data_IF_752717692191
#
_entry.id   IF_752717692191
#
_cell.length_a   1.000
_cell.length_b   1.000
_cell.length_c   1.000
_cell.angle_alpha   90.00
_cell.angle_beta   90.00
_cell.angle_gamma   90.00
#
_symmetry.space_group_name_H-M   'P 1'
#
loop_
_entity.id
_entity.type
_entity.pdbx_description
1 polymer ?
#
# COMPACT_ATOMS: atom_id res chain seq x y z
N UNK A 1 -3.87 12.87 23.47
CA UNK A 1 -3.50 11.80 22.22
C UNK A 1 -3.59 10.68 22.79
N UNK A 2 -4.94 9.65 22.69
CA UNK A 2 -4.97 8.50 23.10
C UNK A 2 -4.26 7.59 22.63
N UNK A 3 -3.73 6.44 23.31
CA UNK A 3 -3.20 5.47 22.80
C UNK A 3 -3.35 4.29 21.65
N UNK A 4 -4.52 4.57 21.71
CA UNK A 4 -5.68 4.25 20.74
C UNK A 4 -4.92 4.78 19.50
N UNK A 5 -5.21 5.96 19.00
CA UNK A 5 -5.38 7.20 18.18
C UNK A 5 -3.61 6.87 17.56
N UNK A 6 -2.63 6.59 18.40
CA UNK A 6 -1.22 7.01 18.00
C UNK A 6 -0.99 5.27 17.60
N UNK A 7 -2.06 4.42 18.04
CA UNK A 7 -1.09 2.94 17.40
C UNK A 7 -1.86 2.94 16.24
N UNK A 8 -3.02 3.34 16.17
CA UNK A 8 -3.60 3.53 14.81
C UNK A 8 -3.11 3.95 13.50
N UNK A 9 -2.52 5.49 13.53
CA UNK A 9 -1.07 6.18 13.29
C UNK A 9 -0.20 5.48 12.80
N UNK A 10 0.16 4.89 14.63
CA UNK A 10 1.70 3.73 13.30
C UNK A 10 1.46 3.11 12.71
N UNK A 11 0.41 1.87 12.74
CA UNK A 11 -0.22 1.09 11.67
C UNK A 11 -0.18 1.83 10.23
N UNK A 12 -0.93 3.13 10.23
CA UNK A 12 -1.36 3.45 8.98
C UNK A 12 -0.35 3.97 8.18
N UNK A 13 0.81 4.49 8.90
CA UNK A 13 2.08 4.79 8.40
C UNK A 13 2.85 3.88 7.88
N UNK A 14 3.13 2.57 8.65
CA UNK A 14 3.79 1.28 8.08
C UNK A 14 2.89 1.08 7.30
N UNK A 15 2.14 0.61 6.95
CA UNK A 15 1.38 0.34 5.82
C UNK A 15 1.32 1.32 4.27
N UNK A 16 1.27 2.57 5.01
CA UNK A 16 1.75 3.56 3.58
C UNK A 16 3.30 3.32 2.88
N UNK A 17 3.84 3.17 4.23
CA UNK A 17 5.61 2.87 3.59
C UNK A 17 5.54 1.66 3.01
N UNK A 18 4.75 0.11 3.66
CA UNK A 18 4.95 -1.16 2.94
C UNK A 18 4.76 -1.03 1.38
N UNK A 19 3.47 -0.50 1.42
CA UNK A 19 2.77 -0.31 -0.05
C UNK A 19 3.36 0.58 -0.82
N UNK A 20 4.04 1.74 -0.67
CA UNK A 20 4.77 2.71 -1.18
C UNK A 20 5.74 2.06 -2.15
N UNK A 21 6.86 1.74 -0.86
CA UNK A 21 7.73 0.49 -1.09
C UNK A 21 7.45 -0.59 -2.40
N UNK A 22 6.22 -1.39 -2.42
CA UNK A 22 6.08 -2.40 -3.22
C UNK A 22 5.35 -2.00 -4.53
N UNK A 23 4.58 -0.65 -4.55
CA UNK A 23 4.06 0.35 -5.70
C UNK A 23 5.82 0.64 -6.69
N UNK A 24 6.19 0.96 -5.48
CA UNK A 24 7.65 2.20 -6.78
C UNK A 24 8.67 1.02 -6.90
N UNK A 25 8.40 -0.46 -6.25
CA UNK A 25 9.52 -1.33 -7.05
C UNK A 25 8.59 -2.32 -8.10
N UNK A 26 7.46 -2.04 -8.39
CA UNK A 26 6.59 -2.32 -9.62
C UNK A 26 7.09 -1.59 -10.60
N UNK A 27 7.14 -0.36 -10.57
CA UNK A 27 7.30 0.46 -11.35
C UNK A 27 8.90 0.64 -11.97
N UNK A 28 9.63 0.13 -10.78
CA UNK A 28 10.88 0.59 -11.11
C UNK A 28 11.59 -0.71 -12.09
N UNK A 29 10.87 -2.11 -12.11
CA UNK A 29 10.78 -3.33 -12.60
C UNK A 29 10.23 -3.25 -14.23
N UNK A 30 9.37 -2.16 -14.20
CA UNK A 30 8.82 -1.94 -16.02
C UNK A 30 9.56 -0.82 -16.75
N UNK A 31 10.38 -0.05 -15.44
CA UNK A 31 11.26 0.44 -16.39
C UNK A 31 11.03 1.90 -16.44
N UNK A 32 9.96 2.10 -15.63
CA UNK A 32 9.58 3.54 -15.29
C UNK A 32 10.26 4.63 -15.15
N UNK A 33 10.09 6.07 -15.22
CA UNK A 33 10.68 6.85 -15.02
C UNK A 33 10.24 7.56 -13.45
N UNK A 34 11.62 7.97 -12.64
CA UNK A 34 11.41 8.08 -11.51
C UNK A 34 9.88 9.27 -10.78
N UNK A 35 9.51 9.92 -11.88
CA UNK A 35 7.94 10.39 -12.15
C UNK A 35 6.71 8.97 -11.76
N UNK A 36 6.64 8.07 -12.55
CA UNK A 36 6.04 7.36 -13.19
C UNK A 36 6.41 5.90 -11.89
N UNK A 37 7.18 6.20 -11.23
CA UNK A 37 7.41 4.85 -9.94
C UNK A 37 6.72 5.98 -8.83
N UNK A 38 6.71 7.21 -8.58
CA UNK A 38 6.37 8.48 -7.49
C UNK A 38 4.94 7.74 -7.56
N UNK A 39 4.09 8.23 -8.58
CA UNK A 39 2.87 8.20 -9.19
C UNK A 39 2.36 6.47 -8.68
N UNK A 40 3.05 5.51 -8.66
CA UNK A 40 2.75 4.37 -8.78
C UNK A 40 2.79 4.33 -7.37
N UNK A 41 3.66 4.44 -6.94
CA UNK A 41 3.74 4.17 -5.29
C UNK A 41 3.04 4.91 -4.38
N UNK A 42 2.61 6.12 -4.62
CA UNK A 42 1.33 6.89 -3.61
C UNK A 42 0.03 6.44 -4.14
N UNK A 43 -0.19 6.13 -5.05
CA UNK A 43 -1.63 5.67 -5.68
C UNK A 43 -1.67 4.54 -5.15
N UNK A 44 -0.76 2.89 -4.92
CA UNK A 44 -0.99 2.03 -4.07
C UNK A 44 -0.80 2.19 -2.50
N UNK A 45 -0.06 3.21 -2.16
CA UNK A 45 -0.27 3.27 -0.53
C UNK A 45 -1.69 3.68 -0.19
N UNK A 46 -1.69 5.16 -1.18
CA UNK A 46 -3.04 5.43 -0.82
C UNK A 46 -4.29 5.32 -1.07
N UNK A 47 -4.33 3.77 -1.95
CA UNK A 47 -5.65 3.14 -2.67
C UNK A 47 -6.39 2.69 -1.95
N UNK A 48 -5.67 1.90 -1.27
CA UNK A 48 -6.13 0.81 -0.41
C UNK A 48 -6.65 1.76 0.97
N UNK A 49 -6.38 2.39 1.99
CA UNK A 49 -6.99 3.58 2.26
C UNK A 49 -8.60 4.42 2.18
N UNK A 50 -8.14 5.22 0.98
CA UNK A 50 -9.07 5.56 0.10
C UNK A 50 -10.18 4.59 0.08
N UNK A 51 -10.37 3.58 -0.50
CA UNK A 51 -10.96 2.66 -1.01
C UNK A 51 -12.09 2.09 0.46
N UNK A 52 -11.34 2.04 1.17
CA UNK A 52 -12.27 2.02 2.72
C UNK A 52 -12.98 3.15 2.91
N UNK A 53 -12.27 4.13 3.22
CA UNK A 53 -12.95 5.64 3.79
C UNK A 53 -14.58 5.17 2.80
N UNK A 54 -14.20 5.38 1.57
CA UNK A 54 -15.16 5.90 0.71
C UNK A 54 -16.32 4.45 0.84
N UNK A 55 -16.06 3.31 1.19
CA UNK A 55 -17.06 2.11 1.64
C UNK A 55 -17.53 2.79 2.90
N UNK A 56 -17.17 3.22 3.82
CA UNK A 56 -17.28 3.65 5.12
C UNK A 56 -18.41 4.91 4.95
N UNK A 57 -18.31 5.57 3.73
CA UNK A 57 -18.89 7.15 4.07
C UNK A 57 -18.52 8.47 4.14
N UNK A 58 -17.18 7.65 4.68
CA UNK A 58 -15.88 8.74 5.24
C UNK A 58 -15.81 9.78 3.65
N UNK A 59 -16.07 11.22 3.51
CA UNK A 59 -16.14 12.27 2.55
C UNK A 59 -15.96 13.23 3.11
N UNK A 60 -14.66 13.50 2.57
CA UNK A 60 -13.51 13.09 1.85
C UNK A 60 -12.43 11.96 2.70
N UNK A 61 -11.60 10.79 2.08
CA UNK A 61 -11.33 9.80 2.68
C UNK A 61 -9.78 10.67 3.33
N UNK A 62 -9.46 10.10 4.76
CA UNK A 62 -8.31 10.30 5.82
C UNK A 62 -7.48 10.73 4.95
N UNK A 63 -6.92 9.80 4.14
CA UNK A 63 -6.04 9.91 3.31
C UNK A 63 -5.26 11.14 2.39
N UNK A 64 -6.81 11.80 2.11
CA UNK A 64 -6.39 13.11 1.24
C UNK A 64 -6.64 14.60 2.46
N UNK A 65 -7.08 14.30 3.58
CA UNK A 65 -7.02 14.83 4.68
C UNK A 65 -5.86 15.92 4.94
N UNK A 66 -5.01 14.39 5.01
CA UNK A 66 -3.46 14.49 5.67
C UNK A 66 -2.77 14.64 4.85
N UNK A 67 -1.69 15.69 4.19
CA UNK A 67 -0.97 15.56 3.14
C UNK A 67 0.51 14.97 3.63
N UNK A 68 0.41 14.52 4.98
CA UNK A 68 1.80 13.55 5.84
C UNK A 68 2.00 12.19 5.15
N UNK A 69 0.40 11.65 4.47
CA UNK A 69 0.60 10.35 3.80
C UNK A 69 1.22 10.29 2.60
N UNK A 70 0.97 11.20 1.89
CA UNK A 70 1.30 11.34 0.42
C UNK A 70 2.69 11.98 0.42
N UNK A 71 3.10 12.39 1.20
CA UNK A 71 4.59 12.95 1.21
C UNK A 71 5.52 11.87 1.75
N UNK A 72 5.46 11.03 2.43
CA UNK A 72 5.98 9.59 3.41
C UNK A 72 5.51 8.62 2.23
N UNK A 73 4.86 8.51 1.46
CA UNK A 73 4.79 8.01 0.03
C UNK A 73 5.71 8.13 -1.31
N UNK A 74 5.91 9.54 -1.16
CA UNK A 74 6.63 10.18 -2.04
C UNK A 74 8.13 9.81 -1.51
N UNK A 75 8.62 9.79 -0.45
CA UNK A 75 9.65 9.57 -0.15
C UNK A 75 10.29 8.41 -0.19
N UNK A 76 9.12 7.62 0.17
CA UNK A 76 9.32 6.39 0.33
C UNK A 76 9.54 5.81 -0.83
N UNK A 77 9.04 5.67 -2.28
CA UNK A 77 8.61 5.70 -3.70
C UNK A 77 10.37 6.44 -4.04
N UNK A 78 10.74 7.47 -3.61
CA UNK A 78 11.79 8.37 -4.41
C UNK A 78 13.27 7.22 -3.74
N UNK A 79 13.01 7.06 -2.35
CA UNK A 79 13.89 6.02 -2.05
C UNK A 79 14.38 4.76 -2.52
N UNK A 80 13.06 3.99 -3.10
CA UNK A 80 13.15 2.84 -3.43
C UNK A 80 13.68 2.92 -4.94
N UNK A 81 13.45 3.97 -5.79
CA UNK A 81 14.01 4.31 -7.08
C UNK A 81 15.51 4.60 -7.10
N UNK A 82 15.97 4.99 -6.48
CA UNK A 82 16.98 5.63 -5.88
C UNK A 82 17.87 4.39 -5.78
N UNK A 83 17.66 3.41 -4.71
CA UNK A 83 18.26 2.38 -4.18
C UNK A 83 18.08 1.12 -5.54
N UNK A 84 17.38 1.17 -6.09
CA UNK A 84 17.14 0.70 -7.11
C UNK A 84 17.91 0.73 -9.09
N UNK A 85 17.86 2.17 -8.91
CA UNK A 85 18.94 2.97 -9.84
C UNK A 85 20.07 2.67 -9.66
N UNK A 86 20.65 2.72 -8.35
CA UNK A 86 22.20 2.39 -7.99
C UNK A 86 22.32 0.76 -8.43
N UNK A 87 21.89 0.24 -7.76
CA UNK A 87 21.88 -1.27 -7.48
C UNK A 87 21.22 -1.97 -8.84
N UNK A 88 21.48 -1.56 -10.23
CA UNK A 88 21.10 -1.97 -11.27
C UNK A 88 21.27 -3.33 -11.56
N UNK A 89 22.87 -4.13 -10.94
CA UNK A 89 22.72 -5.25 -10.36
C UNK A 89 21.41 -6.24 -9.91
N UNK A 90 20.85 -5.65 -9.08
CA UNK A 90 19.77 -6.39 -8.91
C UNK A 90 18.15 -6.38 -9.28
N UNK A 91 18.41 -6.09 -10.67
CA UNK A 91 17.61 -6.04 -12.10
C UNK A 91 17.93 -7.52 -12.56
N UNK A 92 18.99 -7.61 -13.17
CA UNK A 92 20.07 -7.99 -14.24
C UNK A 92 20.28 -9.49 -13.31
N UNK A 93 20.55 -9.73 -12.74
CA UNK A 93 21.54 -10.92 -11.85
C UNK A 93 20.55 -11.92 -11.15
N UNK A 94 21.62 -12.58 -10.49
CA UNK A 94 20.70 -13.72 -9.85
C UNK A 94 19.98 -13.09 -8.38
N UNK A 95 20.33 -12.04 -8.50
CA UNK A 95 19.12 -11.19 -7.13
C UNK A 95 18.12 -11.32 -7.46
N UNK A 96 17.18 -11.62 -8.29
CA UNK A 96 15.73 -11.36 -8.82
C UNK A 96 14.83 -11.75 -7.71
N UNK A 97 15.23 -12.88 -7.11
CA UNK A 97 15.00 -13.92 -5.90
C UNK A 97 14.64 -13.60 -5.01
N UNK A 98 15.47 -12.36 -4.54
CA UNK A 98 15.96 -11.32 -3.41
C UNK A 98 15.02 -10.54 -3.18
N UNK A 99 15.00 -9.78 -4.34
CA UNK A 99 14.01 -8.81 -4.81
C UNK A 99 12.68 -9.23 -4.98
N UNK A 100 12.37 -9.94 -5.57
CA UNK A 100 11.14 -11.01 -5.15
C UNK A 100 9.99 -11.16 -3.98
N UNK A 101 11.25 -11.42 -3.08
CA UNK A 101 11.10 -11.87 -1.91
C UNK A 101 10.41 -10.89 -0.89
N UNK A 102 11.27 -9.55 -1.29
CA UNK A 102 11.01 -8.49 -0.52
C UNK A 102 9.84 -7.57 -0.86
N UNK A 103 9.71 -7.72 -2.22
CA UNK A 103 8.19 -7.09 -2.94
C UNK A 103 7.15 -8.08 -2.23
N UNK A 104 7.03 -9.40 -1.91
CA UNK A 104 6.22 -10.04 -1.73
C UNK A 104 5.87 -9.43 -0.36
N UNK A 105 6.89 -9.38 0.69
CA UNK A 105 6.90 -9.02 2.38
C UNK A 105 6.78 -8.19 2.58
N UNK A 106 6.92 -6.65 1.55
CA UNK A 106 6.17 -5.46 1.54
C UNK A 106 4.30 -5.56 1.50
N UNK A 107 4.40 -6.26 0.58
CA UNK A 107 3.15 -6.30 0.40
C UNK A 107 2.07 -7.00 1.03
N UNK A 108 2.82 -7.93 1.46
CA UNK A 108 2.01 -9.04 2.52
C UNK A 108 1.81 -8.09 3.80
N UNK A 109 2.77 -7.01 4.26
CA UNK A 109 2.92 -6.47 5.41
C UNK A 109 1.47 -5.30 5.22
N UNK A 110 1.78 -4.74 4.67
CA UNK A 110 1.07 -3.51 3.55
C UNK A 110 -0.67 -4.41 3.90
N UNK A 111 -0.91 -5.38 3.19
CA UNK A 111 -1.98 -6.24 3.12
C UNK A 111 -2.75 -6.30 4.70
N UNK A 112 -1.91 -7.07 5.09
CA UNK A 112 -2.00 -7.33 7.17
C UNK A 112 -2.49 -5.89 7.66
N UNK A 113 -1.80 -4.69 7.45
CA UNK A 113 -2.15 -4.09 8.27
C UNK A 113 -3.29 -3.37 7.88
N UNK A 114 -3.26 -2.99 6.56
CA UNK A 114 -4.28 -2.41 5.96
C UNK A 114 -6.12 -3.35 6.21
N UNK A 115 -5.81 -4.48 6.33
CA UNK A 115 -7.11 -5.55 6.67
C UNK A 115 -7.69 -5.21 8.32
N UNK A 116 -5.88 -5.09 9.10
CA UNK A 116 -6.77 -4.89 10.44
C UNK A 116 -7.10 -3.52 10.71
N UNK A 117 -6.78 -2.35 10.18
CA UNK A 117 -7.11 -1.14 9.92
C UNK A 117 -8.72 -0.72 9.57
N UNK A 118 -9.08 -1.79 8.28
CA UNK A 118 -10.07 -1.86 7.66
C UNK A 118 -11.08 -2.59 9.11
N UNK A 119 -11.09 -3.72 9.58
CA UNK A 119 -11.90 -3.98 10.44
C UNK A 119 -12.12 -2.73 11.53
N UNK A 120 -10.52 -2.49 12.32
CA UNK A 120 -10.50 -1.74 13.55
C UNK A 120 -11.67 -0.49 13.34
N UNK A 121 -11.60 0.80 11.91
CA UNK A 121 -12.05 1.54 11.93
C UNK A 121 -13.67 0.81 11.12
N UNK A 122 -14.20 -0.02 10.91
CA UNK A 122 -15.59 -0.55 10.92
C UNK A 122 -16.20 -0.59 12.16
N UNK A 123 -15.42 -0.90 13.10
CA UNK A 123 -15.40 -1.70 14.43
C UNK A 123 -16.23 0.03 15.10
N UNK A 124 -15.23 0.84 15.29
CA UNK A 124 -15.44 2.52 15.58
C UNK A 124 -16.28 3.14 14.77
N UNK A 125 -16.65 2.85 13.60
CA UNK A 125 -17.97 3.52 12.84
C UNK A 125 -19.30 2.69 13.13
N UNK A 126 -19.19 2.04 14.52
CA UNK A 126 -20.65 1.72 14.73
C UNK A 126 -21.09 0.00 14.12
N UNK A 127 -20.10 -0.72 13.13
CA UNK A 127 -20.33 -1.76 12.42
C UNK A 127 -20.11 -3.12 13.33
N UNK A 128 -20.05 -2.96 14.82
CA UNK A 128 -19.28 -3.93 15.52
C UNK A 128 -20.37 -5.01 15.49
N UNK A 129 -21.76 -5.30 15.07
CA UNK A 129 -22.66 -6.13 14.81
C UNK A 129 -23.37 -6.58 13.58
N UNK A 130 -22.02 -6.50 12.62
CA UNK A 130 -22.31 -7.08 11.44
C UNK A 130 -20.96 -7.59 10.73
N UNK A 131 -20.77 -8.77 11.25
CA UNK A 131 -19.52 -9.14 11.18
C UNK A 131 -19.16 -9.41 9.71
N UNK A 132 -20.35 -10.01 8.89
CA UNK A 132 -19.60 -10.09 7.50
C UNK A 132 -19.12 -8.85 6.59
N UNK A 133 -19.97 -7.50 7.34
CA UNK A 133 -19.53 -6.41 6.79
C UNK A 133 -18.08 -6.10 6.80
N UNK A 134 -17.54 -6.40 8.18
CA UNK A 134 -16.07 -6.24 9.08
C UNK A 134 -15.29 -6.71 8.15
N UNK A 135 -15.32 -8.65 7.86
CA UNK A 135 -14.66 -9.05 7.32
C UNK A 135 -14.50 -8.68 5.80
N UNK A 136 -15.61 -8.28 4.75
CA UNK A 136 -15.69 -7.94 3.17
C UNK A 136 -15.04 -6.43 3.42
N UNK A 137 -14.93 -5.45 4.24
CA UNK A 137 -14.23 -4.17 4.76
C UNK A 137 -12.85 -4.78 4.86
N UNK A 138 -12.56 -5.35 5.69
CA UNK A 138 -11.02 -5.95 6.12
C UNK A 138 -10.60 -6.33 4.56
N UNK A 139 -11.21 -7.26 3.92
CA UNK A 139 -10.70 -7.71 2.50
C UNK A 139 -10.45 -7.12 1.60
N UNK A 140 -11.53 -6.29 1.23
CA UNK A 140 -11.39 -5.05 0.18
C UNK A 140 -10.48 -4.04 0.45
N UNK A 141 -10.32 -3.23 1.54
CA UNK A 141 -9.36 -2.60 1.92
C UNK A 141 -7.62 -3.17 1.91
N UNK A 142 -7.63 -4.67 2.42
CA UNK A 142 -6.29 -5.47 2.11
C UNK A 142 -5.84 -5.73 0.29
N UNK A 143 -7.26 -6.48 -0.18
CA UNK A 143 -7.23 -6.53 -1.68
C UNK A 143 -7.56 -5.67 -2.82
N UNK A 144 -7.38 -4.91 -2.20
CA UNK A 144 -8.42 -3.59 -3.22
C UNK A 144 -6.94 -3.35 -4.27
N UNK A 145 -6.00 -3.25 -3.69
CA UNK A 145 -4.56 -2.96 -4.43
C UNK A 145 -3.80 -4.33 -5.34
N UNK A 146 -4.16 -5.93 -5.12
CA UNK A 146 -3.35 -6.65 -5.84
C UNK A 146 -3.85 -6.81 -6.82
N UNK A 147 -5.36 -6.68 -7.36
CA UNK A 147 -5.51 -6.87 -8.97
C UNK A 147 -5.17 -5.66 -9.68
N UNK A 148 -4.39 -4.87 -9.47
CA UNK A 148 -3.45 -4.07 -10.70
C UNK A 148 -2.48 -4.42 -10.74
N UNK A 149 -1.51 -5.45 -10.10
CA UNK A 149 -0.27 -6.04 -10.15
C UNK A 149 -0.31 -7.71 -10.74
N UNK A 150 -1.72 -8.15 -10.81
CA UNK A 150 -1.49 -9.61 -11.15
C UNK A 150 -2.30 -9.78 -13.14
N UNK A 151 -3.08 -8.60 -13.43
CA UNK A 151 -3.87 -8.56 -14.82
C UNK A 151 -2.35 -8.44 -16.01
N UNK A 152 -1.31 -8.15 -15.31
CA UNK A 152 -0.52 -7.70 -16.54
C UNK A 152 0.93 -8.72 -16.67
N UNK A 153 0.46 -9.60 -15.86
CA UNK A 153 1.73 -10.97 -15.84
C UNK A 153 0.88 -11.87 -17.08
N UNK A 154 0.07 -12.04 -17.52
CA UNK A 154 -0.56 -12.92 -18.49
C UNK A 154 -0.53 -12.85 -19.35
N UNK A 155 0.56 -11.74 -19.88
CA UNK A 155 0.64 -11.40 -21.57
C UNK A 155 2.12 -11.66 -22.13
N UNK A 156 2.50 -12.24 -21.51
CA UNK A 156 4.05 -12.79 -22.15
C UNK A 156 4.40 -14.15 -21.48
N UNK A 157 3.71 -15.17 -22.31
CA UNK A 157 4.14 -16.19 -22.37
C UNK A 157 3.52 -16.73 -24.04
#
# INVERSE_FOLDING_TARGET
MDYQSMFTFMLEMAGTIAFAASGAMVGAQRGMDIFGVCVLGVVTAVGGGATRDIILGIVPPGMFQDPLYTIVATVTSCIVFAVMYWKQELLEGGNRLVYDKVMLVMDTVGLGVFTVMGVDKGISQGYMGRTFFLVFLGTVTGVGDRKSTRLNSSHYS
#
